data_IF_591950542232
#
_entry.id   IF_591950542232
#
_cell.length_a   1.000
_cell.length_b   1.000
_cell.length_c   1.000
_cell.angle_alpha   90.00
_cell.angle_beta   90.00
_cell.angle_gamma   90.00
#
_symmetry.space_group_name_H-M   'P 1'
#
loop_
_entity.id
_entity.type
_entity.pdbx_description
1 polymer ?
#
# COMPACT_ATOMS: atom_id res chain seq x y z
N UNK A 1 -17.38 7.24 -24.83
CA UNK A 1 -15.87 6.72 -24.31
C UNK A 1 -15.69 7.17 -23.02
N UNK A 2 -16.30 6.69 -21.99
CA UNK A 2 -15.59 6.48 -20.48
C UNK A 2 -14.15 7.12 -20.41
N UNK A 3 -13.79 7.87 -20.26
CA UNK A 3 -12.52 8.19 -19.39
C UNK A 3 -12.28 7.53 -18.12
N UNK A 4 -12.39 6.12 -18.16
CA UNK A 4 -11.74 5.38 -16.82
C UNK A 4 -10.63 6.17 -16.52
N UNK A 5 -10.69 7.11 -15.08
CA UNK A 5 -9.55 7.60 -14.29
C UNK A 5 -8.78 6.78 -14.03
N UNK A 6 -7.97 6.91 -14.39
CA UNK A 6 -6.60 6.41 -14.21
C UNK A 6 -6.34 6.16 -12.79
N UNK A 7 -6.82 5.02 -12.14
CA UNK A 7 -6.26 5.09 -10.69
C UNK A 7 -5.27 4.25 -10.98
N UNK A 8 -4.10 5.00 -10.40
CA UNK A 8 -2.93 4.29 -10.31
C UNK A 8 -2.90 2.43 -9.27
N UNK A 9 -2.42 1.80 -10.76
CA UNK A 9 -2.26 0.26 -9.80
C UNK A 9 -1.87 -0.23 -8.66
N UNK A 10 -1.62 -1.00 -8.21
CA UNK A 10 -0.76 -1.33 -6.75
C UNK A 10 0.31 -1.62 -7.76
N UNK A 11 0.38 -2.12 -8.50
CA UNK A 11 1.30 -2.62 -9.79
C UNK A 11 2.18 -1.59 -10.27
N UNK A 12 1.56 -0.28 -10.45
CA UNK A 12 1.94 0.58 -11.09
C UNK A 12 3.29 2.05 -9.77
N UNK A 13 2.11 2.28 -9.02
CA UNK A 13 2.97 2.40 -7.82
C UNK A 13 3.97 1.63 -6.98
N UNK A 14 3.66 0.27 -6.86
CA UNK A 14 4.98 -0.43 -6.45
C UNK A 14 6.44 -0.20 -7.27
N UNK A 15 5.86 -0.06 -8.38
CA UNK A 15 7.10 0.02 -9.56
C UNK A 15 7.69 0.91 -9.65
N UNK A 16 7.07 2.36 -9.25
CA UNK A 16 7.74 3.43 -8.95
C UNK A 16 8.52 3.56 -7.88
N UNK A 17 8.36 3.06 -6.33
CA UNK A 17 8.94 2.57 -5.11
C UNK A 17 10.07 1.96 -5.83
N UNK A 18 10.25 0.62 -6.13
CA UNK A 18 11.22 -0.16 -6.59
C UNK A 18 12.52 0.94 -7.77
N UNK A 19 11.92 1.75 -8.72
CA UNK A 19 12.63 2.19 -9.44
C UNK A 19 13.18 3.53 -8.50
N UNK A 20 12.95 3.99 -7.77
CA UNK A 20 13.58 4.88 -6.37
C UNK A 20 14.78 4.00 -5.82
N UNK A 21 14.43 2.86 -5.62
CA UNK A 21 15.58 1.97 -4.81
C UNK A 21 14.54 1.24 -3.53
N UNK A 22 13.31 1.48 -3.18
CA UNK A 22 12.65 1.02 -2.43
C UNK A 22 13.05 -0.13 -2.44
N UNK A 23 13.23 -1.29 -2.11
CA UNK A 23 13.39 -3.10 -2.11
C UNK A 23 12.44 -3.45 -1.22
N UNK A 24 12.12 -4.57 -1.50
CA UNK A 24 10.96 -5.20 -0.45
C UNK A 24 10.92 -4.99 0.84
N UNK A 25 11.89 -5.07 1.40
CA UNK A 25 12.30 -5.03 3.20
C UNK A 25 11.70 -3.60 3.23
N UNK A 26 12.37 -2.27 2.70
CA UNK A 26 11.78 -0.94 2.98
C UNK A 26 10.68 -0.88 2.77
N UNK A 27 9.87 -1.24 1.82
CA UNK A 27 8.46 -1.24 1.69
C UNK A 27 7.87 -2.10 2.74
N UNK A 28 8.08 -2.85 3.20
CA UNK A 28 7.51 -3.54 4.36
C UNK A 28 7.51 -2.57 5.83
N UNK A 29 8.99 -2.24 6.08
CA UNK A 29 9.16 -0.74 6.77
C UNK A 29 8.08 0.73 6.46
N UNK A 30 8.30 0.86 5.06
CA UNK A 30 7.06 1.99 4.77
C UNK A 30 5.39 1.63 5.30
N UNK A 31 5.15 0.17 5.09
CA UNK A 31 3.82 -0.13 5.13
C UNK A 31 4.01 -0.29 7.05
N UNK A 32 4.45 -0.95 7.32
CA UNK A 32 5.00 -0.44 9.26
C UNK A 32 4.85 0.59 9.94
N UNK A 33 5.41 1.71 9.12
CA UNK A 33 5.24 3.04 9.72
C UNK A 33 4.15 3.73 9.44
N UNK A 34 3.88 3.38 8.14
CA UNK A 34 2.51 3.66 8.16
C UNK A 34 1.25 3.71 8.68
N UNK A 35 1.03 2.27 8.67
CA UNK A 35 -0.03 1.78 9.84
C UNK A 35 0.09 2.19 11.16
N UNK A 36 1.38 2.39 11.72
CA UNK A 36 1.52 2.70 13.16
C UNK A 36 1.03 4.27 13.37
N UNK A 37 1.61 5.26 12.07
CA UNK A 37 1.43 6.43 12.51
C UNK A 37 0.23 7.37 11.91
N UNK A 38 -0.23 6.64 11.02
CA UNK A 38 -1.78 6.90 10.68
C UNK A 38 -2.53 5.88 9.94
N UNK A 39 -3.41 4.83 10.68
CA UNK A 39 -3.71 3.46 10.27
C UNK A 39 -5.64 3.95 9.69
N UNK A 40 -5.70 4.87 9.61
CA UNK A 40 -7.04 5.42 8.59
C UNK A 40 -6.44 5.70 7.52
N UNK A 41 -5.37 6.65 7.34
CA UNK A 41 -4.85 6.87 6.10
C UNK A 41 -4.17 6.07 5.69
N UNK A 42 -3.50 5.17 5.67
CA UNK A 42 -3.35 3.60 5.67
C UNK A 42 -4.40 2.81 4.69
N UNK A 43 -5.11 2.78 5.62
CA UNK A 43 -6.46 2.29 4.92
C UNK A 43 -7.28 2.60 3.86
N UNK A 44 -7.26 4.06 3.66
CA UNK A 44 -7.68 5.07 2.77
C UNK A 44 -7.14 5.20 1.73
N UNK A 45 -5.96 4.93 1.44
CA UNK A 45 -4.83 5.16 0.77
C UNK A 45 -5.06 3.33 -0.23
N UNK A 46 -5.00 2.19 0.75
CA UNK A 46 -5.03 1.08 -0.14
C UNK A 46 -6.24 1.06 -0.67
N UNK A 47 -7.54 1.33 -0.21
CA UNK A 47 -8.87 1.85 -1.05
C UNK A 47 -8.83 3.00 -2.60
N UNK A 48 -8.07 3.69 -2.57
CA UNK A 48 -7.89 4.20 -3.51
C UNK A 48 -6.83 3.74 -4.64
N UNK A 49 -5.86 3.15 -4.00
CA UNK A 49 -5.60 1.80 -5.05
C UNK A 49 -6.49 0.67 -5.59
N UNK A 50 -7.83 0.84 -4.91
CA UNK A 50 -8.39 -0.22 -5.40
C UNK A 50 -8.78 -1.65 -4.92
N UNK A 51 -7.51 -1.96 -4.09
CA UNK A 51 -7.40 -3.26 -3.72
C UNK A 51 -8.59 -3.57 -3.06
N UNK A 52 -9.37 -4.45 -2.76
CA UNK A 52 -10.36 -5.35 -2.49
C UNK A 52 -9.94 -5.39 -1.09
N UNK A 53 -11.28 -5.30 0.51
CA UNK A 53 -11.32 -5.43 1.16
C UNK A 53 -10.34 -6.43 1.99
N UNK A 54 -10.39 -8.02 1.38
CA UNK A 54 -9.69 -8.69 1.94
C UNK A 54 -8.46 -8.51 1.83
N UNK A 55 -8.10 -7.81 0.63
CA UNK A 55 -6.32 -7.32 0.64
C UNK A 55 -5.80 -6.62 1.56
N UNK A 56 -6.64 -5.70 1.69
CA UNK A 56 -6.43 -4.54 2.54
C UNK A 56 -6.20 -5.31 3.81
N UNK A 57 -7.05 -5.95 4.51
CA UNK A 57 -6.84 -6.69 5.86
C UNK A 57 -5.10 -7.45 5.69
N UNK A 58 -5.10 -8.03 4.70
CA UNK A 58 -3.93 -8.82 4.79
C UNK A 58 -2.56 -7.83 4.85
N UNK A 59 -2.81 -6.86 4.47
CA UNK A 59 -1.70 -5.79 4.03
C UNK A 59 -1.54 -5.16 5.33
N UNK A 60 -2.82 -4.85 5.83
CA UNK A 60 -3.02 -4.08 7.37
C UNK A 60 -2.16 -5.31 8.70
N UNK A 61 -2.20 -6.50 8.56
CA UNK A 61 -2.47 -7.33 9.23
C UNK A 61 -0.74 -8.06 9.25
N UNK A 62 -0.22 -8.06 8.08
CA UNK A 62 1.47 -7.96 7.94
C UNK A 62 2.20 -6.36 8.29
N UNK A 63 1.88 -5.21 8.12
CA UNK A 63 1.85 -4.04 8.78
C UNK A 63 2.35 -4.06 10.19
N UNK A 64 1.68 -5.17 10.82
CA UNK A 64 1.18 -4.97 12.43
C UNK A 64 1.95 -6.23 12.91
N UNK A 65 2.51 -7.21 12.35
CA UNK A 65 3.46 -8.20 12.38
C UNK A 65 4.92 -7.89 12.16
N UNK A 66 5.35 -7.33 11.72
CA UNK A 66 6.23 -6.80 11.27
C UNK A 66 6.98 -5.55 12.48
N UNK A 67 6.17 -5.38 13.56
CA UNK A 67 6.53 -4.55 14.90
C UNK A 67 7.39 -5.88 15.88
N UNK A 68 7.24 -6.65 15.74
CA UNK A 68 7.57 -7.62 16.53
C UNK A 68 9.28 -8.14 15.92
#
# INVERSE_FOLDING_TARGET
>A
MERKEKKVTVEEWSSRFRALGLDDNMMGHWHTLFERENPSGHQSFLEWLGLPEERIAEVRAKSEESKK
#
